data_IF_076915758758
#
_entry.id   IF_076915758758
#
_cell.length_a   1.000
_cell.length_b   1.000
_cell.length_c   1.000
_cell.angle_alpha   90.00
_cell.angle_beta   90.00
_cell.angle_gamma   90.00
#
_symmetry.space_group_name_H-M   'P 1'
#
loop_
_entity.id
_entity.type
_entity.pdbx_description
1 polymer ?
#
# COMPACT_ATOMS: atom_id res chain seq x y z
N UNK A 1 9.61 -30.76 28.07
CA UNK A 1 10.53 -29.92 27.76
C UNK A 1 9.68 -29.19 26.33
N UNK A 2 9.37 -28.46 25.35
CA UNK A 2 9.49 -28.02 24.24
C UNK A 2 10.56 -27.76 24.01
N UNK A 3 11.35 -28.15 23.19
CA UNK A 3 12.66 -27.61 22.31
C UNK A 3 11.90 -26.63 21.57
N UNK A 4 11.97 -25.67 21.80
CA UNK A 4 11.59 -23.99 20.84
C UNK A 4 12.88 -24.09 20.25
N UNK A 5 12.61 -24.77 18.99
CA UNK A 5 13.84 -24.50 18.03
C UNK A 5 14.19 -22.63 17.56
N UNK A 6 14.77 -22.43 18.59
CA UNK A 6 15.00 -20.53 18.27
C UNK A 6 15.88 -20.65 17.11
N UNK A 7 14.62 -20.55 16.06
CA UNK A 7 15.11 -20.02 14.52
C UNK A 7 16.23 -18.46 14.63
N UNK A 8 17.13 -18.87 13.84
CA UNK A 8 18.24 -17.52 13.30
C UNK A 8 17.17 -16.56 12.48
N UNK A 9 17.85 -15.45 12.75
CA UNK A 9 17.31 -14.34 11.07
C UNK A 9 17.77 -15.25 9.67
N UNK A 10 18.60 -15.94 9.96
CA UNK A 10 18.68 -16.82 8.79
C UNK A 10 17.95 -17.34 7.92
N UNK A 11 17.61 -18.16 9.23
CA UNK A 11 16.54 -19.08 9.07
C UNK A 11 15.39 -18.98 8.47
N UNK A 12 14.47 -17.84 8.89
CA UNK A 12 13.63 -16.85 8.71
C UNK A 12 13.44 -16.26 7.56
N UNK A 13 14.67 -16.20 7.04
CA UNK A 13 14.66 -15.12 5.89
C UNK A 13 15.09 -16.02 5.22
N UNK A 14 15.33 -17.42 5.00
CA UNK A 14 15.72 -18.19 4.04
C UNK A 14 14.45 -19.21 3.85
N UNK A 15 13.35 -19.09 4.36
CA UNK A 15 12.13 -20.00 4.87
C UNK A 15 10.92 -18.75 4.01
N UNK A 16 11.07 -17.67 4.28
CA UNK A 16 10.38 -16.58 3.37
C UNK A 16 10.60 -16.26 2.19
N UNK A 17 11.97 -16.68 1.72
CA UNK A 17 12.29 -16.49 0.79
C UNK A 17 12.20 -17.56 -0.32
N UNK A 18 12.19 -19.02 0.37
CA UNK A 18 11.20 -19.81 -0.36
C UNK A 18 10.10 -20.07 -0.60
N UNK A 19 9.44 -19.47 0.13
CA UNK A 19 7.77 -19.01 -0.22
C UNK A 19 7.80 -18.14 -0.60
N UNK A 20 8.36 -17.13 -0.89
CA UNK A 20 8.55 -15.99 -2.36
C UNK A 20 8.66 -17.12 -3.52
N UNK A 21 9.43 -17.88 -3.44
CA UNK A 21 9.43 -18.54 -4.92
C UNK A 21 8.89 -19.76 -5.01
N UNK A 22 8.21 -20.47 -4.17
CA UNK A 22 7.79 -21.61 -4.49
C UNK A 22 5.98 -21.49 -3.80
N UNK A 23 5.64 -20.83 -3.00
CA UNK A 23 4.51 -20.63 -2.66
C UNK A 23 3.96 -19.24 -2.31
N UNK A 24 3.49 -18.14 -3.66
CA UNK A 24 3.30 -17.05 -3.31
C UNK A 24 1.73 -16.85 -2.30
N UNK A 25 0.83 -17.66 -2.35
CA UNK A 25 -0.08 -17.38 -1.79
C UNK A 25 0.20 -17.29 -0.09
N UNK A 26 1.01 -18.54 0.22
CA UNK A 26 1.03 -17.92 1.61
C UNK A 26 2.41 -17.20 2.14
N UNK A 27 3.47 -16.70 0.96
CA UNK A 27 3.57 -15.57 0.83
C UNK A 27 2.93 -14.16 1.35
N UNK A 28 2.01 -14.45 0.81
CA UNK A 28 0.95 -13.20 1.12
C UNK A 28 0.11 -13.41 2.14
N UNK A 29 -0.10 -13.99 2.32
CA UNK A 29 -0.70 -14.63 3.90
C UNK A 29 0.30 -13.77 4.84
N UNK A 30 1.80 -14.26 5.07
CA UNK A 30 2.93 -14.46 5.72
C UNK A 30 2.73 -12.41 5.88
N UNK A 31 3.07 -11.45 4.74
CA UNK A 31 2.82 -10.26 4.55
C UNK A 31 1.31 -9.58 5.31
N UNK A 32 0.70 -10.39 4.79
CA UNK A 32 -0.60 -10.09 5.71
C UNK A 32 -0.89 -9.77 7.29
N UNK A 33 -0.05 -11.10 7.95
CA UNK A 33 -0.20 -11.36 9.63
C UNK A 33 0.85 -10.85 10.07
N UNK A 34 2.20 -9.66 9.24
CA UNK A 34 3.56 -9.22 9.89
C UNK A 34 3.43 -7.64 9.43
N UNK A 35 2.72 -7.12 8.59
CA UNK A 35 2.56 -6.04 8.34
C UNK A 35 1.08 -5.54 8.46
N UNK A 36 1.46 -5.09 9.98
CA UNK A 36 -0.25 -3.97 10.19
C UNK A 36 -0.08 -2.57 10.04
N UNK A 37 -0.72 -2.04 9.47
CA UNK A 37 -0.65 -0.41 8.91
C UNK A 37 -1.22 0.40 9.58
N UNK A 38 -1.94 0.03 10.82
CA UNK A 38 -2.72 0.54 11.70
C UNK A 38 -1.37 0.61 12.76
N UNK A 39 -0.34 -0.36 13.13
CA UNK A 39 0.71 0.19 13.92
C UNK A 39 1.99 1.38 13.45
N UNK A 40 1.95 1.06 11.77
CA UNK A 40 2.95 2.11 11.20
C UNK A 40 2.23 2.98 10.38
N UNK A 41 1.15 3.74 10.20
CA UNK A 41 0.21 4.66 9.54
C UNK A 41 -0.29 5.45 11.21
N UNK A 42 0.08 6.52 11.67
CA UNK A 42 0.13 7.23 12.11
C UNK A 42 -1.50 7.55 12.26
N UNK A 43 -2.31 7.21 13.23
CA UNK A 43 -3.79 7.66 13.65
C UNK A 43 -4.19 9.38 13.01
N UNK A 44 -3.14 10.07 13.61
CA UNK A 44 -3.40 11.59 13.10
C UNK A 44 -3.48 11.41 11.41
N UNK A 45 -2.72 10.64 10.73
CA UNK A 45 -2.63 11.06 9.19
C UNK A 45 -3.88 9.64 8.82
N UNK A 46 -4.15 9.20 8.90
CA UNK A 46 -5.62 8.12 8.88
C UNK A 46 -7.07 9.34 8.48
N UNK A 47 -7.33 10.06 10.02
CA UNK A 47 -7.78 11.09 10.59
C UNK A 47 -8.38 11.86 9.12
N UNK A 48 -6.95 12.94 9.29
CA UNK A 48 -6.50 13.60 8.15
C UNK A 48 -6.77 13.23 6.47
N UNK A 49 -6.46 12.21 6.17
CA UNK A 49 -6.50 11.33 4.90
C UNK A 49 -8.50 11.46 4.53
N UNK A 50 -8.69 10.99 5.73
CA UNK A 50 -10.62 11.07 5.69
C UNK A 50 -11.32 11.89 5.67
N UNK A 51 -10.63 12.96 6.32
CA UNK A 51 -11.54 14.17 6.38
C UNK A 51 -12.43 14.35 5.20
N UNK A 52 -13.31 14.96 5.63
CA UNK A 52 -14.52 14.99 4.40
C UNK A 52 -13.81 16.66 3.86
N UNK A 53 -13.59 16.40 2.25
CA UNK A 53 -13.54 17.88 1.68
C UNK A 53 -14.80 18.21 1.17
N UNK A 54 -15.87 17.92 1.57
CA UNK A 54 -17.42 18.26 0.48
C UNK A 54 -17.17 17.62 -0.43
N UNK A 55 -16.96 16.39 -1.03
CA UNK A 55 -17.01 15.33 -2.66
C UNK A 55 -16.96 13.91 -1.63
N UNK A 56 -17.53 13.05 -2.10
CA UNK A 56 -17.55 12.05 -1.20
C UNK A 56 -16.20 11.15 -2.57
N UNK A 57 -15.31 10.55 -1.32
CA UNK A 57 -14.54 10.13 -2.31
C UNK A 57 -14.25 8.46 -1.34
N UNK A 58 -14.01 7.76 -2.00
CA UNK A 58 -13.95 6.19 -2.00
C UNK A 58 -12.31 6.40 -1.29
N UNK A 59 -12.37 6.47 -0.14
CA UNK A 59 -10.88 6.57 0.30
C UNK A 59 -10.19 5.20 0.48
N UNK A 60 -9.58 4.92 -0.32
CA UNK A 60 -8.40 3.66 -0.59
C UNK A 60 -7.30 3.82 0.33
N UNK A 61 -7.47 4.27 1.32
CA UNK A 61 -5.45 4.63 2.17
C UNK A 61 -5.13 3.24 2.17
N UNK A 62 -5.49 2.38 3.21
CA UNK A 62 -4.70 0.60 3.18
C UNK A 62 -4.96 -0.11 2.25
N UNK A 63 -5.74 0.32 1.23
CA UNK A 63 -5.77 -1.02 -0.26
C UNK A 63 -4.69 -0.09 -1.49
N UNK A 64 -4.43 0.94 -1.00
CA UNK A 64 -3.00 1.70 -1.82
C UNK A 64 -1.74 1.58 -1.12
N UNK A 65 -1.84 1.36 0.04
CA UNK A 65 -0.24 1.59 0.84
C UNK A 65 -0.09 -0.38 0.59
N UNK A 66 -0.92 -1.29 0.80
CA UNK A 66 -0.96 -2.48 0.29
C UNK A 66 -0.34 -2.78 -0.90
N UNK A 67 -0.73 -1.42 -2.07
CA UNK A 67 -0.19 -2.28 -3.55
C UNK A 67 1.10 -1.46 -3.55
N UNK A 68 1.72 -0.26 -2.94
CA UNK A 68 2.83 0.57 -3.03
C UNK A 68 3.71 -0.45 -2.26
N UNK A 69 3.38 -1.65 -0.92
CA UNK A 69 4.11 -2.87 -0.58
C UNK A 69 4.31 -3.84 -1.56
N UNK A 70 3.76 -3.92 -2.61
CA UNK A 70 3.52 -5.58 -3.43
C UNK A 70 4.67 -4.51 -4.24
N UNK A 71 4.38 -3.42 -4.86
CA UNK A 71 5.46 -2.59 -5.94
C UNK A 71 6.92 -3.05 -5.17
N UNK A 72 7.02 -2.50 -3.91
CA UNK A 72 8.46 -2.39 -3.09
C UNK A 72 9.02 -3.95 -3.49
N UNK A 73 8.16 -4.69 -2.93
CA UNK A 73 8.65 -6.17 -2.18
C UNK A 73 8.66 -6.83 -3.82
N UNK A 74 7.85 -6.85 -4.96
CA UNK A 74 8.12 -7.22 -6.22
C UNK A 74 8.81 -6.36 -7.49
N UNK A 75 9.79 -5.54 -6.53
CA UNK A 75 10.50 -4.42 -7.24
C UNK A 75 9.60 -4.18 -8.58
N UNK A 76 8.39 -3.75 -8.47
CA UNK A 76 7.68 -3.15 -9.84
C UNK A 76 8.32 -2.24 -10.50
N UNK A 77 8.51 -1.82 -11.20
CA UNK A 77 9.53 -0.75 -12.09
C UNK A 77 8.30 0.32 -11.97
N UNK A 78 6.72 0.10 -12.47
CA UNK A 78 6.20 1.03 -13.12
C UNK A 78 4.81 0.97 -12.38
N UNK A 79 3.83 2.28 -11.97
CA UNK A 79 2.58 1.84 -11.69
C UNK A 79 1.89 1.45 -12.91
N UNK A 80 2.06 1.49 -13.90
CA UNK A 80 1.58 0.69 -15.36
C UNK A 80 1.35 -0.83 -15.05
N UNK A 81 3.16 -1.33 -14.86
CA UNK A 81 2.65 -2.54 -14.62
C UNK A 81 2.46 -3.20 -13.30
N UNK A 82 2.24 -2.34 -12.20
CA UNK A 82 1.30 -2.70 -10.89
C UNK A 82 -0.02 -2.99 -11.28
N UNK A 83 -0.86 -1.76 -11.93
CA UNK A 83 -2.21 -1.91 -12.41
C UNK A 83 -2.45 -3.60 -13.18
N UNK A 84 -1.47 -3.60 -14.44
CA UNK A 84 -1.31 -4.89 -14.76
C UNK A 84 -1.87 -6.08 -14.19
N UNK A 85 -0.37 -6.29 -13.23
CA UNK A 85 -0.63 -7.42 -12.08
C UNK A 85 -1.97 -6.96 -11.09
N UNK A 86 -2.12 -6.39 -10.74
CA UNK A 86 -3.89 -6.16 -9.76
C UNK A 86 -4.70 -6.06 -11.10
N UNK A 87 -4.94 -6.13 -12.65
CA UNK A 87 -5.78 -6.75 -13.25
C UNK A 87 -5.74 -8.05 -13.60
N UNK A 88 -4.76 -8.65 -13.40
CA UNK A 88 -4.93 -10.49 -13.96
C UNK A 88 -4.38 -10.87 -12.56
N UNK A 89 -3.81 -10.31 -11.46
CA UNK A 89 -4.29 -11.31 -10.35
C UNK A 89 -5.44 -10.80 -9.60
N UNK A 90 -6.40 -11.72 -8.91
CA UNK A 90 -6.96 -11.99 -7.87
C UNK A 90 -6.89 -11.81 -6.95
N UNK A 91 -5.99 -12.58 -6.61
CA UNK A 91 -5.22 -12.74 -4.79
C UNK A 91 -4.36 -11.53 -4.70
N UNK A 92 -4.07 -10.80 -5.53
CA UNK A 92 -3.09 -9.41 -5.49
C UNK A 92 -4.44 -8.46 -5.03
N UNK A 93 -5.63 -8.44 -5.54
CA UNK A 93 -6.39 -7.28 -5.32
C UNK A 93 -6.87 -8.02 -4.45
N UNK A 94 -7.13 -9.21 -4.16
CA UNK A 94 -7.91 -9.72 -2.25
C UNK A 94 -7.20 -9.20 -1.37
N UNK A 95 -5.80 -8.89 -1.43
CA UNK A 95 -4.66 -8.80 -0.38
C UNK A 95 -4.84 -7.39 -0.29
N UNK A 96 -4.88 -6.64 -1.54
CA UNK A 96 -4.77 -5.32 -1.11
C UNK A 96 -6.66 -4.81 -0.98
N UNK A 97 -7.35 -5.70 -1.20
CA UNK A 97 -8.50 -4.90 -0.55
C UNK A 97 -9.37 -4.30 -1.93
N UNK A 98 -8.63 -4.49 -3.12
CA UNK A 98 -9.80 -3.24 -4.03
C UNK A 98 -10.60 -4.53 -5.04
N UNK A 99 -12.24 -3.78 -4.75
CA UNK A 99 -13.01 -4.22 -5.36
C UNK A 99 -13.12 -3.72 -6.89
N UNK A 100 -12.34 -2.43 -7.21
CA UNK A 100 -12.05 -1.89 -8.05
C UNK A 100 -10.79 -1.82 -8.45
N UNK A 101 -10.05 -2.12 -9.37
CA UNK A 101 -8.24 -1.52 -9.91
C UNK A 101 -8.15 0.30 -9.74
N UNK A 102 -7.71 0.70 -9.06
CA UNK A 102 -7.68 2.56 -9.37
C UNK A 102 -6.86 2.15 -10.92
N UNK A 103 -7.30 3.41 -11.43
CA UNK A 103 -6.45 3.76 -12.82
C UNK A 103 -5.22 4.87 -12.55
N UNK A 104 -4.24 4.89 -13.15
CA UNK A 104 -2.77 5.32 -12.87
C UNK A 104 -3.01 6.41 -12.65
N UNK A 105 -4.31 7.08 -13.07
CA UNK A 105 -3.93 8.48 -11.93
C UNK A 105 -4.55 9.02 -10.75
N UNK A 106 -5.41 8.04 -10.26
CA UNK A 106 -5.30 7.78 -8.60
C UNK A 106 -4.51 7.29 -7.79
N UNK A 107 -3.25 6.54 -8.62
CA UNK A 107 -2.05 5.76 -7.93
C UNK A 107 -1.46 6.96 -7.79
N UNK A 108 -1.08 7.73 -9.60
CA UNK A 108 0.12 8.75 -9.21
C UNK A 108 -0.46 9.94 -7.95
N UNK A 109 -1.62 10.66 -8.02
CA UNK A 109 -2.18 11.18 -7.61
C UNK A 109 -1.47 11.15 -5.54
N UNK A 110 -1.69 9.43 -5.55
CA UNK A 110 -1.84 8.85 -3.79
C UNK A 110 -0.16 9.16 -3.79
N UNK A 111 0.65 8.87 -4.81
CA UNK A 111 2.38 8.39 -4.28
C UNK A 111 2.52 10.54 -3.80
N UNK A 112 2.72 11.01 -4.89
CA UNK A 112 2.93 12.70 -5.24
C UNK A 112 2.16 12.95 -4.21
N UNK A 113 0.99 12.78 -3.66
CA UNK A 113 -0.16 13.39 -2.42
C UNK A 113 0.32 12.60 -0.84
N UNK A 114 1.07 11.62 -0.73
CA UNK A 114 1.63 11.19 -0.01
C UNK A 114 3.05 12.27 0.45
N UNK A 115 2.73 12.74 1.65
CA UNK A 115 3.96 13.63 2.01
C UNK A 115 4.69 12.61 2.42
N UNK A 116 6.22 13.01 1.58
CA UNK A 116 7.28 12.29 1.82
C UNK A 116 8.03 12.71 3.22
N UNK A 117 7.56 12.37 3.93
CA UNK A 117 7.67 12.63 5.49
C UNK A 117 6.55 11.81 6.50
N UNK A 118 6.54 10.62 7.51
CA UNK A 118 5.67 10.89 8.45
C UNK A 118 6.04 11.49 9.74
N UNK A 119 7.19 12.90 9.07
CA UNK A 119 7.99 14.12 10.33
C UNK A 119 7.70 15.02 9.67
N UNK A 120 6.23 15.48 9.50
CA UNK A 120 5.89 17.04 10.06
C UNK A 120 5.17 17.20 9.76
N UNK A 121 3.72 17.42 10.54
CA UNK A 121 2.93 17.93 11.07
C UNK A 121 3.00 19.18 10.33
N UNK A 122 3.50 20.07 9.52
CA UNK A 122 3.07 21.54 9.17
C UNK A 122 3.28 21.96 7.92
N UNK A 123 1.77 21.94 7.21
CA UNK A 123 1.42 22.75 6.27
C UNK A 123 -0.25 22.44 5.44
N UNK A 124 -0.68 23.29 5.66
CA UNK A 124 -1.87 22.75 4.60
C UNK A 124 -2.01 22.51 3.13
N UNK A 125 -2.23 21.49 3.01
CA UNK A 125 -2.38 21.27 1.54
C UNK A 125 -3.95 21.87 0.71
N UNK A 126 -3.13 23.43 0.74
CA UNK A 126 -4.12 24.21 -0.40
C UNK A 126 -3.79 24.91 -1.20
N UNK A 127 -3.21 23.72 -2.00
CA UNK A 127 -2.74 24.19 -4.01
C UNK A 127 -3.39 23.51 -4.63
N UNK A 128 -3.34 21.91 -4.64
CA UNK A 128 -2.83 21.25 -6.04
C UNK A 128 -3.82 20.91 -6.63
N UNK A 129 -4.99 20.95 -6.61
CA UNK A 129 -6.71 20.89 -7.80
C UNK A 129 -7.53 22.08 -7.53
N UNK A 130 -6.36 23.62 -7.83
CA UNK A 130 -7.11 24.79 -8.71
C UNK A 130 -6.84 24.97 -10.01
N UNK A 131 -5.60 24.36 -10.47
CA UNK A 131 -5.65 24.22 -11.76
C UNK A 131 -6.11 23.40 -13.27
N UNK A 132 -7.48 22.82 -12.62
CA UNK A 132 -8.13 22.20 -13.49
C UNK A 132 -9.64 22.35 -14.01
N UNK A 133 -9.99 24.08 -13.22
CA UNK A 133 -10.96 24.26 -12.76
C UNK A 133 -10.97 25.32 -12.91
N UNK A 134 -9.98 26.10 -14.50
CA UNK A 134 -10.54 27.70 -14.83
C UNK A 134 -9.93 27.56 -16.12
N UNK A 135 -11.02 27.44 -17.40
CA UNK A 135 -10.99 27.92 -18.72
C UNK A 135 -12.62 27.69 -18.78
N UNK A 136 -13.00 29.29 -19.15
CA UNK A 136 -13.89 29.73 -19.74
C UNK A 136 -14.02 29.31 -21.41
#
# INVERSE_FOLDING_TARGET
MITYKQLSLADIFTDCQNKFDNDKYEFLSILEQTVDLDEIVPHSFALHFHASTGRPRNHLLYPMLKALLLQLIFSIPTTSLLIVFLKYSKALRDFCGFDVVPDTSKIYSFQTGFPFGLTSYVRPYARSYRTYMSKD
#
